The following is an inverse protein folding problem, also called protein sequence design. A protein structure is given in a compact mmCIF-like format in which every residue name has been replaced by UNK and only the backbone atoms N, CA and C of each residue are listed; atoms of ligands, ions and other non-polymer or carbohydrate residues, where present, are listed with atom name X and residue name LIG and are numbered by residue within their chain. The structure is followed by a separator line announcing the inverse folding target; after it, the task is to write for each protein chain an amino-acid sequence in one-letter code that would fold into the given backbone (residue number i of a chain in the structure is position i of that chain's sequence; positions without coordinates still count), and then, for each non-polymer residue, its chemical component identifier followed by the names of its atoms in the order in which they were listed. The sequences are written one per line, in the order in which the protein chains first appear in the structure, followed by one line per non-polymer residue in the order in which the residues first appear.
data_IF_897882371796
#
_entry.id   IF_897882371796
#
_cell.length_a   1.000
_cell.length_b   1.000
_cell.length_c   1.000
_cell.angle_alpha   90.00
_cell.angle_beta   90.00
_cell.angle_gamma   90.00
#
_symmetry.space_group_name_H-M   'P 1'
#
loop_
_entity.id
_entity.type
_entity.pdbx_description
1 polymer ?
#
# COMPACT_ATOMS: atom_id res chain seq x y z
N UNK A 1 -26.34 16.56 -34.85
CA UNK A 1 -25.10 16.39 -34.69
C UNK A 1 -25.41 16.50 -32.95
N UNK A 2 -25.55 16.11 -31.80
CA UNK A 2 -25.33 15.90 -30.94
C UNK A 2 -24.17 15.79 -30.34
N UNK A 3 -23.66 16.93 -30.28
CA UNK A 3 -22.34 16.66 -29.41
C UNK A 3 -22.61 16.58 -27.58
N UNK A 4 -22.22 14.92 -27.37
CA UNK A 4 -21.99 14.92 -26.42
C UNK A 4 -21.10 15.70 -25.28
N UNK A 5 -21.39 16.71 -24.86
CA UNK A 5 -20.59 17.11 -23.18
C UNK A 5 -19.62 15.62 -22.94
N UNK A 6 -18.40 15.60 -22.65
CA UNK A 6 -17.53 14.59 -21.96
C UNK A 6 -17.90 15.83 -20.48
N UNK A 7 -18.50 15.16 -19.44
CA UNK A 7 -18.32 15.63 -18.65
C UNK A 7 -17.07 15.31 -17.83
N UNK A 8 -16.10 16.60 -17.82
CA UNK A 8 -14.84 16.83 -16.86
C UNK A 8 -15.21 16.56 -15.59
N UNK A 9 -14.01 15.25 -14.77
CA UNK A 9 -14.42 15.28 -13.60
C UNK A 9 -13.47 15.85 -13.02
N UNK A 10 -14.84 16.88 -11.60
CA UNK A 10 -13.59 17.99 -11.38
C UNK A 10 -12.80 17.59 -10.25
N UNK A 11 -10.73 18.10 -10.04
CA UNK A 11 -9.82 18.04 -10.05
C UNK A 11 -10.45 17.63 -8.24
N UNK A 12 -9.54 16.62 -8.04
CA UNK A 12 -9.22 16.18 -6.46
C UNK A 12 -9.24 17.29 -5.35
N UNK A 13 -8.50 18.08 -6.24
CA UNK A 13 -7.85 19.34 -5.61
C UNK A 13 -8.55 20.39 -5.10
N UNK A 14 -10.05 20.54 -5.94
CA UNK A 14 -11.17 21.16 -5.99
C UNK A 14 -12.12 20.51 -4.90
N UNK A 15 -11.61 19.98 -3.55
CA UNK A 15 -12.98 19.15 -2.97
C UNK A 15 -12.28 20.23 -1.55
N UNK A 16 -13.02 20.75 -0.96
CA UNK A 16 -13.00 22.05 0.10
C UNK A 16 -12.03 20.89 1.10
N UNK A 17 -12.61 19.70 1.31
CA UNK A 17 -11.83 18.77 2.35
C UNK A 17 -10.37 18.67 2.24
N UNK A 18 -10.32 18.44 0.91
CA UNK A 18 -8.80 17.86 0.44
C UNK A 18 -7.78 18.97 0.28
N UNK A 19 -8.11 20.55 -0.14
CA UNK A 19 -7.42 21.56 0.20
C UNK A 19 -7.22 21.92 2.03
N UNK A 20 -8.05 21.76 2.42
CA UNK A 20 -7.90 22.20 3.79
C UNK A 20 -6.57 21.01 4.80
N UNK A 21 -7.25 19.93 4.10
CA UNK A 21 -6.24 18.27 4.98
C UNK A 21 -5.07 17.55 4.00
N UNK A 22 -4.56 18.74 3.15
CA UNK A 22 -3.34 18.13 2.29
C UNK A 22 -2.12 17.51 2.63
N UNK A 23 -1.64 17.54 4.06
CA UNK A 23 -1.27 16.48 4.37
C UNK A 23 -1.56 15.49 4.97
N UNK A 24 -2.97 15.46 4.95
CA UNK A 24 -3.83 13.63 5.04
C UNK A 24 -3.80 13.28 4.16
N UNK A 25 -4.01 14.09 2.23
CA UNK A 25 -3.94 13.42 1.31
C UNK A 25 -2.83 13.59 0.69
N UNK A 26 -1.51 13.25 0.94
CA UNK A 26 -0.56 13.10 0.22
C UNK A 26 -0.65 12.17 -0.87
N UNK A 27 0.09 12.45 -2.26
CA UNK A 27 0.42 11.75 -3.40
C UNK A 27 1.11 10.35 -3.65
N UNK A 28 2.03 10.25 -2.04
CA UNK A 28 2.59 9.38 -1.51
C UNK A 28 2.74 9.40 -0.19
N UNK A 29 2.43 7.89 0.16
CA UNK A 29 2.37 7.84 1.67
C UNK A 29 4.01 8.10 2.44
N UNK A 30 4.05 9.14 4.11
CA UNK A 30 4.89 9.32 4.17
C UNK A 30 5.95 8.56 5.19
N UNK A 31 5.57 7.20 4.85
CA UNK A 31 6.56 6.08 5.45
C UNK A 31 6.00 5.76 6.47
N UNK A 32 6.49 4.52 7.53
CA UNK A 32 5.63 4.13 8.62
C UNK A 32 4.18 5.10 9.15
N UNK A 33 3.92 4.58 9.89
CA UNK A 33 2.42 5.37 10.52
C UNK A 33 3.51 5.98 11.72
N UNK A 34 3.44 7.12 12.61
CA UNK A 34 3.73 7.39 13.64
C UNK A 34 3.11 6.78 14.65
N UNK A 35 4.39 6.27 15.59
CA UNK A 35 4.24 5.63 16.99
C UNK A 35 2.84 5.59 17.75
N UNK A 36 1.93 4.80 17.62
CA UNK A 36 0.97 4.53 18.39
C UNK A 36 0.87 3.83 19.67
N UNK A 37 0.26 4.65 21.26
CA UNK A 37 0.06 3.84 22.40
C UNK A 37 -0.67 2.20 22.12
N UNK A 38 -1.37 2.30 20.90
CA UNK A 38 -1.67 0.48 21.01
C UNK A 38 -0.95 -0.10 19.48
N UNK A 39 -0.14 -0.98 19.88
CA UNK A 39 0.29 -1.86 18.55
C UNK A 39 -0.68 -2.84 17.68
N UNK A 40 -0.57 -3.14 16.58
CA UNK A 40 -1.40 -3.97 16.42
C UNK A 40 -1.16 -5.19 16.48
N UNK A 41 -1.87 -5.96 17.19
CA UNK A 41 -2.08 -7.58 17.46
C UNK A 41 -2.64 -8.96 16.25
N UNK A 42 -2.11 -9.96 16.02
CA UNK A 42 -3.07 -9.95 15.31
C UNK A 42 -3.26 -11.75 16.13
N UNK A 43 -4.54 -11.92 17.09
CA UNK A 43 -4.72 -12.78 17.75
C UNK A 43 -4.69 -14.08 16.75
N UNK A 44 -5.02 -14.94 17.64
CA UNK A 44 -4.53 -16.50 16.60
C UNK A 44 -5.23 -17.24 17.60
N UNK A 45 -6.20 -18.25 17.05
CA UNK A 45 -7.14 -19.35 17.61
C UNK A 45 -6.52 -20.53 18.30
N UNK A 46 -6.99 -20.68 19.32
CA UNK A 46 -5.27 -21.53 20.31
C UNK A 46 -5.43 -22.68 19.38
N UNK A 47 -4.24 -23.27 19.11
CA UNK A 47 -3.66 -24.65 18.53
C UNK A 47 -3.36 -23.97 17.18
N UNK A 48 -3.60 -22.83 16.67
CA UNK A 48 -2.84 -22.10 14.94
C UNK A 48 -1.57 -22.65 14.86
N UNK A 49 -1.31 -22.99 13.84
CA UNK A 49 0.52 -23.11 13.37
C UNK A 49 0.76 -22.87 12.07
N UNK A 50 2.10 -21.68 12.26
CA UNK A 50 2.23 -21.21 10.97
C UNK A 50 2.21 -22.20 9.88
N UNK A 51 2.10 -21.36 8.76
CA UNK A 51 2.01 -22.20 7.72
C UNK A 51 3.17 -21.82 6.60
N UNK A 52 3.77 -22.17 5.86
CA UNK A 52 5.05 -22.40 4.86
C UNK A 52 4.55 -23.20 3.69
N UNK A 53 4.06 -21.83 2.86
CA UNK A 53 3.56 -22.16 1.26
C UNK A 53 4.72 -21.85 0.34
N UNK A 54 5.50 -22.50 -0.18
CA UNK A 54 6.00 -22.42 -1.47
C UNK A 54 5.73 -21.12 -2.39
N UNK A 55 6.38 -19.75 -2.83
CA UNK A 55 6.03 -19.27 -3.56
C UNK A 55 6.01 -19.93 -4.99
N UNK A 56 4.79 -18.69 -5.75
CA UNK A 56 4.34 -19.08 -7.37
C UNK A 56 5.36 -19.08 -7.76
N UNK A 57 5.45 -19.93 -9.38
CA UNK A 57 6.36 -19.67 -10.47
C UNK A 57 5.46 -18.70 -11.01
N UNK A 58 6.76 -17.12 -11.38
CA UNK A 58 6.78 -16.37 -12.40
C UNK A 58 7.16 -16.20 -13.45
N UNK A 59 7.09 -15.28 -14.52
CA UNK A 59 7.86 -14.97 -15.60
C UNK A 59 8.86 -14.24 -15.33
N UNK A 60 9.78 -14.02 -15.98
CA UNK A 60 11.00 -13.24 -15.68
C UNK A 60 10.69 -11.60 -16.00
N UNK A 61 10.05 -11.39 -16.76
CA UNK A 61 9.44 -9.85 -16.35
C UNK A 61 8.49 -9.48 -14.84
N UNK A 62 7.74 -10.84 -14.66
CA UNK A 62 7.25 -10.22 -13.69
C UNK A 62 8.29 -10.59 -12.13
N UNK A 63 8.64 -11.64 -12.29
CA UNK A 63 9.75 -11.08 -11.00
C UNK A 63 10.59 -10.02 -11.39
N UNK A 64 10.90 -9.30 -12.37
CA UNK A 64 11.49 -7.76 -12.01
C UNK A 64 10.76 -6.87 -11.51
N UNK A 65 9.46 -7.07 -11.74
CA UNK A 65 8.41 -6.04 -11.83
C UNK A 65 8.41 -6.15 -10.08
N UNK A 66 8.27 -7.55 -9.83
CA UNK A 66 7.96 -7.65 -8.10
C UNK A 66 9.29 -6.96 -7.37
N UNK A 67 10.23 -7.50 -7.75
CA UNK A 67 11.46 -7.19 -7.05
C UNK A 67 11.39 -5.40 -7.16
N UNK A 68 11.25 -4.74 -8.14
CA UNK A 68 10.78 -3.02 -7.86
C UNK A 68 9.68 -2.67 -6.94
N UNK A 69 8.97 -3.44 -7.06
CA UNK A 69 7.74 -2.98 -5.55
C UNK A 69 8.52 -3.02 -4.44
N UNK A 70 9.07 -4.47 -4.63
CA UNK A 70 9.35 -4.50 -3.22
C UNK A 70 10.58 -3.61 -2.48
N UNK A 71 11.76 -3.21 -3.81
CA UNK A 71 12.51 -2.49 -3.50
C UNK A 71 12.19 -0.62 -2.79
N UNK A 72 10.80 -0.70 -3.56
CA UNK A 72 10.35 0.42 -2.92
C UNK A 72 9.58 0.73 -1.66
N UNK A 73 9.06 -0.38 -1.24
CA UNK A 73 8.36 -0.30 0.18
C UNK A 73 9.92 -0.73 0.79
N UNK A 74 10.49 -1.19 0.68
CA UNK A 74 12.07 -1.39 1.83
C UNK A 74 12.60 0.45 1.96
N UNK A 75 12.35 0.90 0.61
CA UNK A 75 13.18 2.18 0.72
C UNK A 75 12.24 3.20 1.60
N UNK A 76 10.76 3.05 1.42
CA UNK A 76 9.70 3.48 2.52
C UNK A 76 9.77 2.71 3.50
N UNK A 77 10.38 1.97 4.13
CA UNK A 77 10.71 1.51 5.38
C UNK A 77 8.98 0.12 6.00
N UNK A 78 8.54 0.38 4.80
CA UNK A 78 6.91 -0.51 5.37
C UNK A 78 6.60 -1.97 5.32
N UNK A 79 8.35 -2.49 4.68
CA UNK A 79 8.97 -4.01 4.80
C UNK A 79 9.98 -3.93 5.77
N UNK A 80 10.47 -4.92 6.05
CA UNK A 80 11.83 -5.62 6.49
C UNK A 80 11.90 -6.97 6.74
N UNK A 81 13.52 -7.58 6.11
CA UNK A 81 13.48 -8.76 6.25
C UNK A 81 13.15 -9.69 7.55
N UNK A 82 12.57 -10.22 7.27
CA UNK A 82 12.33 -11.00 8.41
C UNK A 82 12.39 -12.82 8.36
N UNK A 83 12.86 -13.59 9.42
CA UNK A 83 12.87 -15.48 9.07
C UNK A 83 11.64 -15.63 10.06
N UNK A 84 10.72 -16.07 9.30
CA UNK A 84 9.02 -16.17 9.86
C UNK A 84 9.37 -18.04 10.07
N UNK A 85 8.90 -18.29 11.28
CA UNK A 85 8.91 -20.03 10.79
C UNK A 85 8.09 -20.67 10.14
#
# INVERSE_FOLDING_TARGET
MSSGKEVESPSIESIHVVSEFREVFPNDLPGMPPDRDIDFCIDLEPGTRPISIPPYRMAPTELRELKAQMQELLDKEFICPSASP
#
